data_IF_577759182479
#
_entry.id   IF_577759182479
#
_cell.length_a   1.000
_cell.length_b   1.000
_cell.length_c   1.000
_cell.angle_alpha   90.00
_cell.angle_beta   90.00
_cell.angle_gamma   90.00
#
_symmetry.space_group_name_H-M   'P 1'
#
loop_
_entity.id
_entity.type
_entity.pdbx_description
1 polymer ?
#
# COMPACT_ATOMS: atom_id res chain seq x y z
N UNK A 1 0.02 -4.85 16.97
CA UNK A 1 -1.30 -4.64 16.62
C UNK A 1 -1.50 -5.12 15.48
N UNK A 2 -2.44 -6.12 15.34
CA UNK A 2 -3.11 -6.32 14.19
C UNK A 2 -3.90 -5.25 13.76
N UNK A 3 -3.75 -4.72 12.55
CA UNK A 3 -5.09 -4.09 12.05
C UNK A 3 -6.00 -4.92 11.18
N UNK A 4 -7.30 -4.94 11.81
CA UNK A 4 -8.48 -6.04 11.61
C UNK A 4 -9.40 -5.81 10.53
N UNK A 5 -9.28 -6.91 10.00
CA UNK A 5 -9.91 -7.11 8.34
C UNK A 5 -11.38 -6.04 8.46
N UNK A 6 -11.65 -5.81 9.52
CA UNK A 6 -12.82 -4.61 9.31
C UNK A 6 -12.86 -3.52 8.79
N UNK A 7 -11.45 -2.98 9.16
CA UNK A 7 -11.05 -1.39 8.84
C UNK A 7 -11.48 -1.11 7.72
N UNK A 8 -11.14 -2.01 6.64
CA UNK A 8 -11.78 -1.57 5.18
C UNK A 8 -12.91 -1.86 4.32
N UNK A 9 -13.38 -3.07 5.46
CA UNK A 9 -14.55 -3.16 5.07
C UNK A 9 -15.78 -1.83 5.75
N UNK A 10 -14.96 -1.51 6.85
CA UNK A 10 -15.93 -0.58 7.52
C UNK A 10 -15.80 0.47 6.77
N UNK A 11 -14.67 0.80 6.30
CA UNK A 11 -14.19 2.30 5.31
C UNK A 11 -15.56 2.18 4.12
N UNK A 12 -15.44 0.79 3.36
CA UNK A 12 -16.17 0.52 2.43
C UNK A 12 -17.48 0.56 2.80
N UNK A 13 -17.57 0.00 3.76
CA UNK A 13 -19.52 0.11 4.09
C UNK A 13 -19.71 1.63 4.74
N UNK A 14 -18.97 2.54 5.35
CA UNK A 14 -19.22 3.85 5.68
C UNK A 14 -19.24 4.91 5.10
N UNK A 15 -18.46 4.77 3.52
CA UNK A 15 -18.66 5.35 2.48
C UNK A 15 -19.66 5.35 2.10
N UNK A 16 -20.34 3.79 1.65
CA UNK A 16 -21.80 3.52 0.87
C UNK A 16 -22.83 4.53 1.47
N UNK A 17 -22.90 4.30 2.46
CA UNK A 17 -23.63 5.41 3.74
C UNK A 17 -23.90 6.36 3.81
N UNK A 18 -22.58 7.10 3.42
CA UNK A 18 -22.64 8.42 3.82
C UNK A 18 -22.04 8.53 5.35
N UNK A 19 -21.88 7.88 6.24
CA UNK A 19 -21.76 7.78 7.71
C UNK A 19 -20.54 8.10 8.53
N UNK A 20 -19.45 8.56 7.37
CA UNK A 20 -17.79 8.57 7.94
C UNK A 20 -17.73 9.92 8.19
N UNK A 21 -17.49 10.35 9.26
CA UNK A 21 -17.05 12.19 9.58
C UNK A 21 -15.89 12.31 8.83
N UNK A 22 -15.58 13.15 8.37
CA UNK A 22 -14.89 14.08 7.54
C UNK A 22 -13.33 13.73 8.64
N UNK A 23 -13.37 13.85 9.78
CA UNK A 23 -11.76 13.41 10.34
C UNK A 23 -11.31 11.93 10.87
N UNK A 24 -12.54 10.75 10.76
CA UNK A 24 -11.72 9.66 10.64
C UNK A 24 -11.21 9.26 9.59
N UNK A 25 -12.04 9.54 7.94
CA UNK A 25 -11.10 9.78 6.48
C UNK A 25 -10.09 10.66 6.73
N UNK A 26 -9.64 11.71 7.58
CA UNK A 26 -8.40 12.28 6.99
C UNK A 26 -7.44 11.59 8.03
N UNK A 27 -7.89 10.88 8.69
CA UNK A 27 -6.95 9.99 10.25
C UNK A 27 -6.70 8.31 9.07
N UNK A 28 -7.53 8.23 8.82
CA UNK A 28 -7.08 6.90 7.75
C UNK A 28 -6.46 7.01 6.32
N UNK A 29 -6.67 8.37 5.57
CA UNK A 29 -5.79 8.67 4.70
C UNK A 29 -4.55 8.98 4.77
N UNK A 30 -4.23 9.71 6.07
CA UNK A 30 -2.94 9.95 6.55
C UNK A 30 -2.02 8.78 6.86
N UNK A 31 -3.12 7.92 7.44
CA UNK A 31 -1.73 6.51 8.06
C UNK A 31 -1.39 5.58 6.53
N UNK A 32 -2.58 5.41 5.84
CA UNK A 32 -1.90 4.88 4.57
C UNK A 32 -0.77 5.80 3.87
N UNK A 33 -0.62 7.03 4.05
CA UNK A 33 0.18 7.95 3.18
C UNK A 33 1.78 7.73 3.95
N UNK A 34 0.94 7.90 5.35
CA UNK A 34 2.82 7.65 6.32
C UNK A 34 3.46 6.11 5.79
N UNK A 35 2.50 4.97 5.81
CA UNK A 35 2.68 3.40 5.65
C UNK A 35 3.46 3.52 4.51
N UNK A 36 2.69 3.96 3.37
CA UNK A 36 3.37 3.93 2.03
C UNK A 36 4.46 4.91 1.52
N UNK A 37 4.94 5.81 2.60
CA UNK A 37 5.73 7.09 2.39
C UNK A 37 7.36 6.18 3.61
N UNK A 38 7.03 5.43 4.17
CA UNK A 38 7.97 4.55 5.19
C UNK A 38 8.18 3.46 4.35
N UNK A 39 8.01 3.03 3.62
CA UNK A 39 8.03 1.84 2.58
C UNK A 39 8.78 2.44 1.34
N UNK A 40 8.49 3.41 0.76
CA UNK A 40 9.40 4.39 -0.12
C UNK A 40 10.80 4.21 0.20
N UNK A 41 10.95 4.81 1.45
CA UNK A 41 11.69 5.29 2.30
C UNK A 41 13.24 3.91 2.44
N UNK A 42 12.64 2.49 2.86
CA UNK A 42 13.00 1.77 3.60
C UNK A 42 13.40 0.50 1.71
N UNK A 43 13.13 0.81 0.90
CA UNK A 43 13.40 0.54 -0.58
C UNK A 43 14.49 0.97 -0.84
N UNK A 44 14.71 2.44 -1.07
CA UNK A 44 15.17 3.36 -1.80
C UNK A 44 16.51 3.14 -2.21
N UNK A 45 17.45 2.25 -1.43
CA UNK A 45 18.81 1.96 -1.67
C UNK A 45 19.08 -0.10 -1.78
N UNK A 46 17.57 -0.09 -2.29
CA UNK A 46 17.54 -2.15 -2.41
C UNK A 46 18.12 -2.21 -3.73
N UNK A 47 18.91 -3.24 -3.82
CA UNK A 47 19.49 -4.08 -5.08
C UNK A 47 18.04 -4.82 -5.99
N UNK A 48 18.36 -4.73 -7.06
CA UNK A 48 17.36 -4.89 -8.07
C UNK A 48 16.59 -6.35 -8.09
N UNK A 49 17.64 -7.17 -7.02
CA UNK A 49 17.19 -8.64 -7.04
C UNK A 49 16.53 -8.44 -6.09
N UNK A 50 17.29 -7.42 -5.02
CA UNK A 50 15.94 -7.86 -3.80
C UNK A 50 14.00 -7.11 -4.07
N UNK A 51 14.53 -5.86 -5.08
CA UNK A 51 13.09 -5.17 -5.17
C UNK A 51 12.40 -6.20 -6.30
N UNK A 52 12.98 -7.09 -7.05
CA UNK A 52 12.49 -8.15 -7.85
C UNK A 52 11.67 -8.94 -6.85
N UNK A 53 12.35 -9.31 -5.70
CA UNK A 53 11.95 -10.38 -4.99
C UNK A 53 10.86 -9.84 -3.83
N UNK A 54 10.75 -8.19 -3.33
CA UNK A 54 9.50 -7.77 -3.15
C UNK A 54 8.16 -7.60 -4.27
N UNK A 55 8.58 -6.71 -5.09
CA UNK A 55 7.44 -6.72 -5.95
C UNK A 55 7.05 -8.30 -6.37
N UNK A 56 7.72 -9.44 -6.26
CA UNK A 56 6.94 -10.67 -6.80
C UNK A 56 6.08 -11.30 -5.49
N UNK A 57 6.11 -10.67 -4.17
CA UNK A 57 5.87 -11.19 -2.74
C UNK A 57 4.58 -10.54 -2.94
N UNK A 58 4.82 -9.14 -2.97
CA UNK A 58 3.23 -7.96 -2.93
C UNK A 58 2.21 -8.72 -4.47
N UNK A 59 2.54 -9.24 -5.19
CA UNK A 59 1.85 -9.51 -6.39
C UNK A 59 1.29 -10.95 -5.51
N UNK A 60 1.99 -11.53 -4.96
CA UNK A 60 1.34 -12.96 -4.60
C UNK A 60 0.35 -12.44 -3.11
N UNK A 61 0.85 -11.59 -2.46
CA UNK A 61 0.03 -11.09 -1.14
C UNK A 61 -1.28 -10.09 -1.73
N UNK A 62 -1.43 -9.30 -3.07
CA UNK A 62 -2.67 -8.99 -3.65
C UNK A 62 -3.61 -10.30 -4.18
N UNK A 63 -2.95 -11.17 -4.41
CA UNK A 63 -3.77 -12.25 -4.86
C UNK A 63 -4.35 -12.85 -4.21
N UNK A 64 -4.06 -13.03 -2.88
CA UNK A 64 -4.26 -13.29 -1.27
C UNK A 64 -5.57 -12.91 -0.77
N UNK A 65 -5.00 -11.04 -0.85
CA UNK A 65 -5.63 -10.21 -0.24
C UNK A 65 -6.39 -9.23 -1.00
N UNK A 66 -7.60 -9.15 -2.14
CA UNK A 66 -7.91 -8.53 -3.04
C UNK A 66 -9.03 -7.72 -2.59
N UNK A 67 -9.22 -7.44 -0.92
CA UNK A 67 -9.69 -6.27 -0.52
C UNK A 67 -9.26 -5.62 -0.33
N UNK A 68 -7.64 -5.42 -0.56
CA UNK A 68 -6.87 -4.43 0.13
C UNK A 68 -5.80 -3.93 -1.54
N UNK A 69 -6.59 -4.18 -2.71
CA UNK A 69 -6.16 -3.84 -3.50
C UNK A 69 -5.50 -2.60 -3.92
N UNK A 70 -6.30 -1.65 -3.46
CA UNK A 70 -5.67 -0.05 -3.55
C UNK A 70 -4.04 0.01 -2.79
N UNK A 71 -4.03 -0.16 -1.05
CA UNK A 71 -2.96 -0.42 -0.94
C UNK A 71 -1.46 -1.37 -1.82
N UNK A 72 -1.75 -2.32 -2.54
CA UNK A 72 -0.93 -3.01 -3.05
C UNK A 72 -0.67 -2.52 -4.49
N UNK A 73 -1.39 -1.65 -4.83
CA UNK A 73 -0.94 -1.24 -6.09
C UNK A 73 -0.29 0.19 -6.00
N UNK A 74 -0.77 0.89 -4.69
CA UNK A 74 0.61 1.91 -5.34
C UNK A 74 1.39 1.65 -4.03
N UNK A 75 1.93 0.57 -3.56
CA UNK A 75 2.75 -0.21 -2.95
C UNK A 75 3.96 -0.64 -4.28
N UNK A 76 3.72 -1.53 -5.54
CA UNK A 76 3.54 -2.34 -6.52
C UNK A 76 4.22 -0.68 -7.54
N UNK A 77 3.56 0.18 -7.58
CA UNK A 77 4.07 1.09 -8.48
C UNK A 77 4.91 2.00 -8.01
N UNK A 78 5.47 2.35 -6.23
CA UNK A 78 6.52 2.65 -6.25
C UNK A 78 7.80 1.38 -6.19
N UNK A 79 7.63 0.31 -6.37
CA UNK A 79 8.71 -0.77 -6.57
C UNK A 79 9.34 -0.72 -7.84
N UNK A 80 8.03 -0.77 -9.16
CA UNK A 80 8.37 -0.11 -10.25
C UNK A 80 9.14 0.89 -10.57
N UNK A 81 8.83 2.16 -9.60
CA UNK A 81 9.96 3.27 -10.06
C UNK A 81 11.15 2.89 -9.67
N UNK A 82 11.50 2.69 -8.47
CA UNK A 82 12.68 2.29 -7.78
C UNK A 82 13.73 1.21 -9.44
N UNK A 83 12.50 0.15 -9.57
CA UNK A 83 13.50 -0.58 -10.56
C UNK A 83 13.61 0.06 -11.56
N UNK A 84 12.82 1.20 -12.84
CA UNK A 84 13.33 2.01 -13.39
C UNK A 84 14.26 2.91 -13.56
N UNK A 85 14.60 3.13 -12.44
CA UNK A 85 15.77 4.03 -11.97
C UNK A 85 17.24 3.31 -12.01
N UNK A 86 17.13 2.17 -11.19
CA UNK A 86 18.07 1.07 -11.60
C UNK A 86 18.65 1.03 -13.07
N UNK A 87 17.73 0.91 -13.93
CA UNK A 87 17.66 0.54 -15.08
C UNK A 87 18.54 1.57 -16.16
N UNK A 88 17.62 2.94 -15.51
CA UNK A 88 18.35 4.38 -16.07
C UNK A 88 19.50 5.25 -15.55
N UNK A 89 20.39 4.56 -14.39
CA UNK A 89 21.09 5.44 -14.08
C UNK A 89 22.24 4.57 -14.17
#
# INVERSE_FOLDING_TARGET
>A
MKVPSSIDRLISFNLANGQLFTEDKLICEQRVILVVNNFAYAIKNKSRKELTAIKNKILQDYKENPSKAYFFIHVLRIVDEQLKKLVTG
#
